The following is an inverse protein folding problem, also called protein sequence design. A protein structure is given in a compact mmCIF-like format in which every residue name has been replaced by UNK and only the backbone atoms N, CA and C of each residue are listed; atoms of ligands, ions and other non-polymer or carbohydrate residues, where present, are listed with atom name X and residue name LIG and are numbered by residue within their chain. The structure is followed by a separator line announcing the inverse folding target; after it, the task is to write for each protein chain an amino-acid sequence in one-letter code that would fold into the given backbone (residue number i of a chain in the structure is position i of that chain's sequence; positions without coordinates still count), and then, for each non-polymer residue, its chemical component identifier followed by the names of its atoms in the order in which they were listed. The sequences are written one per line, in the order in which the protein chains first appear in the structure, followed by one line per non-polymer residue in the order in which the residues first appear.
data_IF_036634172435
#
_entry.id   IF_036634172435
#
_cell.length_a   1.000
_cell.length_b   1.000
_cell.length_c   1.000
_cell.angle_alpha   90.00
_cell.angle_beta   90.00
_cell.angle_gamma   90.00
#
_symmetry.space_group_name_H-M   'P 1'
#
loop_
_entity.id
_entity.type
_entity.pdbx_description
1 polymer ?
#
# COMPACT_ATOMS: atom_id res chain seq x y z
N UNK A 1 -13.52 8.11 37.06
CA UNK A 1 -12.82 9.16 36.43
C UNK A 1 -14.30 9.90 35.93
N UNK A 2 -15.88 10.13 35.44
CA UNK A 2 -16.08 9.96 34.94
C UNK A 2 -17.83 10.39 35.60
N UNK A 3 -17.61 10.20 37.23
CA UNK A 3 -18.75 10.27 37.54
C UNK A 3 -18.79 12.06 37.97
N UNK A 4 -17.93 13.17 38.13
CA UNK A 4 -17.89 14.21 37.67
C UNK A 4 -19.41 14.88 36.78
N UNK A 5 -18.81 14.37 35.57
CA UNK A 5 -19.53 14.73 34.43
C UNK A 5 -21.14 13.99 34.22
N UNK A 6 -21.76 13.44 35.46
CA UNK A 6 -23.00 12.77 35.43
C UNK A 6 -23.99 13.80 36.00
N UNK A 7 -22.97 14.75 36.58
CA UNK A 7 -23.76 15.89 37.10
C UNK A 7 -24.04 17.26 36.84
N UNK A 8 -23.46 16.64 35.49
CA UNK A 8 -23.37 18.26 34.39
C UNK A 8 -24.70 18.19 33.44
N UNK A 9 -25.58 18.94 33.85
CA UNK A 9 -26.99 19.25 32.66
C UNK A 9 -26.34 18.83 31.39
N UNK A 10 -25.55 20.49 31.19
CA UNK A 10 -25.18 20.06 29.75
C UNK A 10 -24.70 18.51 29.05
N UNK A 11 -24.17 18.57 29.86
CA UNK A 11 -23.23 16.92 29.27
C UNK A 11 -24.27 16.15 28.96
N UNK A 12 -25.38 15.69 29.84
CA UNK A 12 -26.54 14.69 29.62
C UNK A 12 -27.01 15.19 28.46
N UNK A 13 -27.66 16.36 28.18
CA UNK A 13 -28.60 17.07 27.40
C UNK A 13 -27.63 16.35 25.55
N UNK A 14 -26.70 16.78 26.33
CA UNK A 14 -25.56 16.11 24.81
C UNK A 14 -25.67 15.08 24.59
N UNK A 15 -25.73 13.57 25.40
CA UNK A 15 -26.01 12.51 25.46
C UNK A 15 -27.58 11.90 25.25
N UNK A 16 -28.20 12.61 25.45
CA UNK A 16 -29.38 12.63 24.89
C UNK A 16 -30.12 12.69 23.80
N UNK A 17 -29.06 14.36 22.93
CA UNK A 17 -29.09 14.51 22.14
C UNK A 17 -28.49 13.53 21.14
N UNK A 18 -27.35 12.98 21.24
CA UNK A 18 -26.97 11.34 20.66
C UNK A 18 -27.71 10.39 20.35
N UNK A 19 -28.80 10.17 21.18
CA UNK A 19 -29.31 9.26 21.69
C UNK A 19 -30.72 9.21 20.49
N UNK A 20 -30.75 10.42 20.00
CA UNK A 20 -31.88 10.71 18.94
C UNK A 20 -31.71 11.07 17.86
N UNK A 21 -30.49 11.00 17.52
CA UNK A 21 -29.76 11.47 16.15
C UNK A 21 -28.47 10.51 15.81
N UNK A 22 -29.19 9.56 15.53
CA UNK A 22 -28.17 8.41 14.95
C UNK A 22 -27.11 9.08 14.09
N UNK A 23 -27.21 9.96 12.60
CA UNK A 23 -26.37 10.70 12.24
C UNK A 23 -25.19 11.80 13.03
N UNK A 24 -25.51 11.87 14.19
CA UNK A 24 -24.85 12.98 15.15
C UNK A 24 -23.93 11.86 15.56
N UNK A 25 -24.32 10.78 16.47
CA UNK A 25 -23.20 9.88 16.89
C UNK A 25 -22.39 9.35 16.00
N UNK A 26 -22.80 9.26 14.84
CA UNK A 26 -21.59 8.74 13.85
C UNK A 26 -20.45 9.82 13.67
N UNK A 27 -20.84 11.24 13.15
CA UNK A 27 -20.06 12.09 13.32
C UNK A 27 -19.36 12.28 14.34
N UNK A 28 -19.75 12.28 15.39
CA UNK A 28 -19.00 12.23 16.61
C UNK A 28 -18.04 11.24 17.15
N UNK A 29 -18.43 9.84 16.79
CA UNK A 29 -17.59 9.15 17.22
C UNK A 29 -16.25 9.38 15.85
N UNK A 30 -16.42 9.43 14.92
CA UNK A 30 -15.48 9.88 13.60
C UNK A 30 -14.84 10.84 13.85
N UNK A 31 -15.44 12.15 14.79
CA UNK A 31 -14.25 13.08 14.77
C UNK A 31 -13.67 12.64 16.20
N UNK A 32 -14.17 12.07 17.11
CA UNK A 32 -13.25 11.75 18.19
C UNK A 32 -12.03 10.96 18.11
N UNK A 33 -11.98 10.10 16.78
CA UNK A 33 -11.23 8.81 16.67
C UNK A 33 -10.55 10.24 15.66
N UNK A 34 -10.97 10.68 15.22
CA UNK A 34 -9.86 11.00 13.81
C UNK A 34 -8.86 11.97 14.75
N UNK A 35 -9.27 12.74 16.12
CA UNK A 35 -8.41 13.55 16.64
C UNK A 35 -7.44 12.63 17.70
N UNK A 36 -8.28 11.55 18.67
CA UNK A 36 -7.33 10.81 19.03
C UNK A 36 -6.40 9.88 18.48
N UNK A 37 -6.40 9.22 17.17
CA UNK A 37 -6.38 8.72 16.45
C UNK A 37 -5.86 6.80 16.41
N UNK A 38 -6.81 6.96 17.50
CA UNK A 38 -6.85 5.39 18.33
C UNK A 38 -8.17 4.94 17.98
N UNK A 39 -8.69 3.87 17.94
CA UNK A 39 -10.00 3.01 18.10
C UNK A 39 -10.59 3.01 19.20
N UNK A 40 -9.11 2.31 19.83
CA UNK A 40 -9.52 1.53 20.97
C UNK A 40 -9.08 2.53 22.55
N UNK A 41 -8.80 3.73 22.89
CA UNK A 41 -9.60 4.73 22.87
C UNK A 41 -10.48 5.51 23.29
N UNK A 42 -11.20 5.94 21.69
CA UNK A 42 -12.42 6.34 21.72
C UNK A 42 -13.85 5.34 22.20
N UNK A 43 -13.24 3.77 21.60
CA UNK A 43 -14.15 2.40 22.38
C UNK A 43 -13.96 2.52 23.77
N UNK A 44 -12.58 2.34 23.93
CA UNK A 44 -12.90 3.03 26.27
C UNK A 44 -13.72 3.98 26.66
N UNK A 45 -13.06 4.97 25.83
CA UNK A 45 -14.67 5.48 26.59
C UNK A 45 -16.27 5.60 26.37
N UNK A 46 -16.28 5.15 25.00
CA UNK A 46 -18.23 4.32 25.21
C UNK A 46 -18.43 3.76 25.66
N UNK A 47 -17.28 2.44 26.20
CA UNK A 47 -17.48 1.36 27.51
C UNK A 47 -17.58 2.00 28.67
N UNK A 48 -16.78 3.11 29.08
CA UNK A 48 -17.48 3.97 30.69
C UNK A 48 -18.39 4.92 30.41
N UNK A 49 -19.03 5.27 29.13
CA UNK A 49 -20.56 6.14 29.47
C UNK A 49 -21.45 5.08 29.13
N UNK A 50 -21.23 3.83 28.70
CA UNK A 50 -22.69 3.10 28.23
C UNK A 50 -22.44 2.27 29.90
N UNK A 51 -21.78 1.97 30.50
CA UNK A 51 -21.34 1.31 32.03
C UNK A 51 -21.99 2.23 33.19
N UNK A 52 -21.65 3.52 32.80
CA UNK A 52 -21.84 4.44 33.68
C UNK A 52 -23.64 4.65 33.07
N UNK A 53 -24.38 4.50 32.17
CA UNK A 53 -25.99 4.69 32.03
C UNK A 53 -25.80 6.40 31.45
N UNK A 54 -24.58 6.84 31.25
CA UNK A 54 -24.69 8.25 30.37
C UNK A 54 -25.13 8.24 29.08
N UNK A 55 -25.21 7.21 28.46
CA UNK A 55 -25.50 6.56 27.27
C UNK A 55 -26.17 5.47 27.14
N UNK A 56 -27.13 5.40 26.24
CA UNK A 56 -28.32 3.98 25.99
C UNK A 56 -27.44 3.50 24.47
N UNK A 57 -27.64 2.21 24.77
CA UNK A 57 -27.01 0.98 23.76
C UNK A 57 -27.37 1.80 22.14
N UNK A 58 -28.37 2.48 22.06
CA UNK A 58 -29.32 2.87 20.70
C UNK A 58 -28.25 4.41 20.38
N UNK A 59 -28.00 4.91 21.25
CA UNK A 59 -27.07 6.31 20.98
C UNK A 59 -25.32 6.13 21.01
N UNK A 60 -25.51 4.65 22.15
CA UNK A 60 -23.49 3.94 21.14
C UNK A 60 -23.38 3.73 20.62
N UNK A 61 -24.02 2.75 19.77
CA UNK A 61 -23.65 2.24 18.67
C UNK A 61 -23.23 2.69 17.27
N UNK A 62 -24.32 4.18 17.10
CA UNK A 62 -23.94 5.18 16.20
C UNK A 62 -22.54 5.74 16.03
N UNK A 63 -22.30 6.01 17.58
CA UNK A 63 -20.60 6.86 17.59
C UNK A 63 -19.72 5.60 17.10
N UNK A 64 -20.15 4.11 17.33
CA UNK A 64 -19.34 2.95 17.70
C UNK A 64 -18.57 2.85 15.94
N UNK A 65 -20.12 2.86 14.99
CA UNK A 65 -19.98 3.10 13.51
C UNK A 65 -19.20 4.14 13.02
N UNK A 66 -19.35 5.12 13.84
CA UNK A 66 -17.91 6.31 13.42
C UNK A 66 -16.74 6.45 13.80
N UNK A 67 -16.69 5.98 15.12
CA UNK A 67 -14.95 5.37 15.64
C UNK A 67 -14.40 4.36 13.96
N UNK A 68 -15.08 3.44 13.65
CA UNK A 68 -14.79 3.21 12.22
C UNK A 68 -14.27 3.70 11.75
N UNK A 69 -15.13 4.81 11.32
CA UNK A 69 -14.90 5.32 10.01
C UNK A 69 -13.48 6.67 10.10
N UNK A 70 -13.58 6.66 11.48
CA UNK A 70 -12.69 7.46 11.97
C UNK A 70 -11.12 7.26 12.23
N UNK A 71 -11.04 5.81 11.97
CA UNK A 71 -10.00 4.77 12.13
C UNK A 71 -9.24 4.68 10.77
N UNK A 72 -10.13 5.08 9.56
CA UNK A 72 -9.45 4.98 8.41
C UNK A 72 -8.40 6.21 8.09
N UNK A 73 -8.72 7.65 9.10
CA UNK A 73 -7.64 8.54 8.63
C UNK A 73 -6.07 7.88 8.56
N UNK A 74 -6.10 6.58 9.76
CA UNK A 74 -4.06 6.62 9.54
C UNK A 74 -3.96 6.15 8.61
N UNK A 75 -4.90 5.52 7.73
CA UNK A 75 -4.65 4.72 6.02
C UNK A 75 -4.28 6.24 4.95
N UNK A 76 -5.32 7.09 5.41
CA UNK A 76 -5.59 8.09 4.55
C UNK A 76 -4.03 8.82 4.40
N UNK A 77 -3.83 9.21 5.85
CA UNK A 77 -2.73 9.94 6.30
C UNK A 77 -1.36 8.55 5.57
N UNK A 78 -1.22 7.61 6.09
CA UNK A 78 -0.15 6.95 5.12
C UNK A 78 -0.04 6.50 3.75
N UNK A 79 -0.98 6.42 3.57
CA UNK A 79 -0.84 7.01 1.22
C UNK A 79 -0.89 8.20 1.31
N UNK A 80 -0.67 9.32 1.69
CA UNK A 80 -0.26 10.55 1.04
C UNK A 80 1.26 10.14 0.98
N UNK A 81 1.70 10.44 -0.55
CA UNK A 81 2.61 10.69 -0.79
C UNK A 81 3.24 8.91 -1.90
N UNK A 82 2.77 8.24 -0.98
CA UNK A 82 2.66 6.94 -1.82
C UNK A 82 2.22 6.32 -3.27
N UNK A 83 2.05 5.46 -3.79
CA UNK A 83 1.64 4.75 -4.63
C UNK A 83 0.07 4.84 -5.33
N UNK A 84 -0.47 4.62 -6.33
CA UNK A 84 -1.83 4.54 -6.67
C UNK A 84 -2.34 3.17 -6.36
N UNK A 85 -1.52 2.45 -6.08
CA UNK A 85 -2.11 0.99 -5.12
C UNK A 85 -2.19 1.26 -3.62
N UNK A 86 -1.32 2.23 -3.15
CA UNK A 86 -1.75 2.15 -1.90
C UNK A 86 -2.53 3.26 -1.43
N UNK A 87 -2.93 3.98 -2.62
CA UNK A 87 -4.26 5.17 -2.30
C UNK A 87 -5.08 4.15 -2.30
N UNK A 88 -4.94 3.22 -3.23
CA UNK A 88 -6.99 2.77 -3.68
C UNK A 88 -6.74 1.95 -2.44
N UNK A 89 -6.00 1.15 -2.05
CA UNK A 89 -6.01 0.47 -0.47
C UNK A 89 -6.60 1.38 1.14
N UNK A 90 -6.17 2.35 0.34
CA UNK A 90 -6.44 3.62 1.75
C UNK A 90 -8.18 3.88 1.22
N UNK A 91 -8.34 4.25 -0.01
CA UNK A 91 -9.51 4.68 -0.60
C UNK A 91 -10.75 3.75 -0.12
N UNK A 92 -10.41 2.14 -0.36
CA UNK A 92 -10.97 1.06 -0.09
C UNK A 92 -11.69 0.66 1.57
N UNK A 93 -10.63 1.22 2.11
CA UNK A 93 -10.82 1.03 3.96
C UNK A 93 -11.43 2.24 4.32
N UNK A 94 -11.71 3.29 3.67
CA UNK A 94 -12.90 4.28 3.97
C UNK A 94 -14.06 3.81 3.43
N UNK A 95 -14.03 3.55 2.12
CA UNK A 95 -15.29 3.17 1.55
C UNK A 95 -16.22 2.15 2.17
N UNK A 96 -15.07 0.51 2.64
CA UNK A 96 -15.84 -0.40 2.84
C UNK A 96 -16.32 0.36 4.76
N UNK A 97 -16.35 0.59 5.50
CA UNK A 97 -16.11 1.48 6.75
C UNK A 97 -17.45 2.06 6.61
N UNK A 98 -17.77 3.02 5.74
CA UNK A 98 -18.42 4.25 4.99
C UNK A 98 -20.12 2.72 5.02
N UNK A 99 -19.83 2.29 4.02
CA UNK A 99 -20.80 1.45 3.27
C UNK A 99 -21.31 1.12 5.12
N UNK A 100 -20.59 -0.04 5.22
CA UNK A 100 -20.93 -0.98 6.54
C UNK A 100 -21.63 0.12 7.58
N UNK A 101 -21.23 1.45 7.78
CA UNK A 101 -22.03 2.24 8.47
C UNK A 101 -23.26 2.56 8.05
N UNK A 102 -23.54 2.81 6.76
CA UNK A 102 -25.19 3.37 6.15
C UNK A 102 -25.62 2.00 6.52
N UNK A 103 -24.87 1.46 6.15
CA UNK A 103 -25.90 -0.38 6.33
C UNK A 103 -25.95 -0.52 7.72
N UNK A 104 -25.68 -0.28 8.51
CA UNK A 104 -25.93 -0.52 10.13
C UNK A 104 -26.85 0.48 10.58
N UNK A 105 -26.55 1.85 10.05
CA UNK A 105 -27.64 2.86 10.56
C UNK A 105 -28.87 2.54 10.33
N UNK A 106 -29.22 2.13 8.75
CA UNK A 106 -30.52 2.07 8.31
C UNK A 106 -30.84 0.59 9.64
N UNK A 107 -29.79 0.16 9.18
CA UNK A 107 -30.62 -1.33 10.27
C UNK A 107 -30.20 -0.97 11.79
N UNK A 108 -30.48 0.00 12.06
CA UNK A 108 -29.44 0.36 13.88
C UNK A 108 -30.80 -0.55 14.56
N UNK A 109 -32.10 -0.42 14.41
CA UNK A 109 -33.26 -1.40 15.39
C UNK A 109 -32.61 -2.44 15.78
N UNK A 110 -32.92 -3.34 14.37
CA UNK A 110 -32.79 -4.87 14.63
C UNK A 110 -30.90 -5.30 14.74
N UNK A 111 -30.11 -4.28 14.76
CA UNK A 111 -28.67 -4.45 15.24
C UNK A 111 -28.45 -4.74 16.71
N UNK A 112 -29.10 -3.20 16.91
CA UNK A 112 -29.47 -2.64 18.69
C UNK A 112 -30.03 -4.18 19.50
N UNK A 113 -31.34 -4.39 18.61
CA UNK A 113 -32.04 -5.90 19.43
C UNK A 113 -31.19 -7.30 19.40
N UNK A 114 -29.81 -7.33 18.47
CA UNK A 114 -28.94 -8.09 18.10
C UNK A 114 -28.46 -8.23 19.30
N UNK A 115 -27.72 -7.06 19.61
CA UNK A 115 -26.68 -6.85 20.53
C UNK A 115 -27.47 -6.95 21.98
N UNK A 116 -28.75 -6.49 21.95
CA UNK A 116 -29.29 -6.64 23.74
C UNK A 116 -29.48 -8.37 23.76
N UNK A 117 -29.83 -9.14 22.80
CA UNK A 117 -30.05 -10.09 22.78
C UNK A 117 -28.77 -11.08 23.62
N UNK A 118 -27.69 -10.69 22.91
CA UNK A 118 -26.26 -11.38 23.30
C UNK A 118 -25.64 -10.66 24.76
N UNK A 119 -26.19 -9.56 24.83
CA UNK A 119 -26.04 -8.90 26.24
C UNK A 119 -26.61 -10.21 27.35
N UNK A 120 -27.76 -10.53 27.44
CA UNK A 120 -28.85 -11.27 28.01
C UNK A 120 -28.25 -12.90 28.34
N UNK A 121 -28.16 -13.18 26.43
CA UNK A 121 -27.73 -14.44 25.88
C UNK A 121 -26.30 -15.02 26.91
N UNK A 122 -25.48 -14.17 26.89
CA UNK A 122 -24.24 -14.46 27.66
C UNK A 122 -23.75 -13.57 28.97
N UNK A 123 -24.46 -12.85 29.09
CA UNK A 123 -24.66 -12.11 30.51
C UNK A 123 -23.45 -11.74 30.72
N UNK A 124 -23.59 -10.71 29.62
CA UNK A 124 -21.86 -9.46 29.45
C UNK A 124 -22.25 -8.47 30.33
N UNK A 125 -21.28 -8.32 30.91
CA UNK A 125 -20.81 -6.43 31.53
C UNK A 125 -21.10 -5.57 30.53
N UNK A 126 -21.89 -4.32 30.96
CA UNK A 126 -21.85 -3.03 29.66
C UNK A 126 -20.53 -2.30 29.13
N UNK A 127 -19.42 -3.29 29.91
CA UNK A 127 -18.33 -2.58 29.04
C UNK A 127 -17.76 -3.35 28.07
N UNK A 128 -18.66 -4.92 28.32
CA UNK A 128 -18.33 -5.86 27.38
C UNK A 128 -19.35 -5.93 26.64
N UNK A 129 -20.20 -5.56 26.62
CA UNK A 129 -21.30 -5.06 25.48
C UNK A 129 -21.19 -4.00 23.98
N UNK A 130 -20.41 -3.60 24.66
CA UNK A 130 -19.90 -2.57 23.64
C UNK A 130 -18.72 -3.14 22.60
N UNK A 131 -17.64 -3.65 23.46
CA UNK A 131 -16.38 -4.53 22.84
C UNK A 131 -17.07 -5.63 22.11
N UNK A 132 -18.13 -6.53 22.39
CA UNK A 132 -19.38 -7.56 21.45
C UNK A 132 -19.28 -6.92 20.09
N UNK A 133 -20.35 -5.90 20.74
CA UNK A 133 -21.10 -5.02 19.62
C UNK A 133 -20.02 -4.25 18.57
N UNK A 134 -18.57 -3.81 18.36
CA UNK A 134 -17.62 -3.48 17.76
C UNK A 134 -17.08 -4.81 17.26
N UNK A 135 -17.01 -5.79 17.90
CA UNK A 135 -16.51 -7.04 17.09
C UNK A 135 -17.70 -7.59 15.81
N UNK A 136 -19.17 -7.89 16.43
CA UNK A 136 -20.15 -8.02 15.81
C UNK A 136 -20.40 -6.92 14.69
N UNK A 137 -20.00 -5.31 14.61
CA UNK A 137 -20.71 -4.94 13.51
C UNK A 137 -19.10 -4.98 12.56
N UNK A 138 -17.81 -5.84 12.90
CA UNK A 138 -16.74 -6.23 11.72
C UNK A 138 -16.89 -6.94 10.94
N UNK A 139 -17.53 -7.98 11.71
CA UNK A 139 -17.82 -9.60 11.54
C UNK A 139 -19.08 -9.57 10.52
N UNK A 140 -20.04 -8.77 11.08
CA UNK A 140 -21.42 -8.17 10.27
C UNK A 140 -20.75 -7.68 8.52
N UNK A 141 -20.24 -6.78 8.39
CA UNK A 141 -19.54 -6.35 8.17
C UNK A 141 -18.75 -6.83 6.37
N UNK A 142 -17.91 -7.37 6.82
CA UNK A 142 -17.18 -8.52 6.40
C UNK A 142 -17.92 -9.55 5.90
N UNK A 143 -18.55 -9.70 5.90
CA UNK A 143 -19.57 -10.72 5.55
C UNK A 143 -20.74 -10.36 4.87
N UNK A 144 -21.36 -9.34 4.52
CA UNK A 144 -21.78 -8.75 3.73
C UNK A 144 -21.16 -7.90 2.97
N UNK A 145 -20.28 -7.35 2.68
CA UNK A 145 -19.37 -6.80 1.63
C UNK A 145 -18.26 -7.96 0.79
N UNK A 146 -17.75 -8.66 1.45
CA UNK A 146 -16.92 -9.94 0.81
C UNK A 146 -17.86 -10.61 -0.12
N UNK A 147 -18.64 -10.71 -0.82
CA UNK A 147 -19.04 -11.18 -1.79
C UNK A 147 -19.24 -9.93 -3.10
N UNK A 148 -18.98 -8.71 -2.71
CA UNK A 148 -18.95 -7.62 -3.66
C UNK A 148 -17.75 -6.49 -3.51
N UNK A 149 -16.44 -7.64 -3.04
CA UNK A 149 -15.44 -7.25 -2.88
C UNK A 149 -14.65 -6.09 -4.61
N UNK A 150 -15.22 -7.44 -5.64
CA UNK A 150 -14.97 -6.75 -6.73
C UNK A 150 -15.42 -5.57 -7.33
N UNK A 151 -16.54 -5.40 -6.89
CA UNK A 151 -17.37 -3.90 -6.78
C UNK A 151 -16.69 -3.01 -6.62
N UNK A 152 -16.09 -2.98 -5.03
CA UNK A 152 -15.80 -2.46 -3.91
C UNK A 152 -13.92 -1.76 -4.82
N UNK A 153 -13.63 -3.01 -5.05
CA UNK A 153 -12.22 -2.30 -5.74
C UNK A 153 -12.72 -1.70 -7.47
N UNK A 154 -13.78 -1.98 -8.25
CA UNK A 154 -13.63 -1.17 -8.87
C UNK A 154 -14.35 0.23 -9.15
N UNK A 155 -14.85 0.53 -8.25
CA UNK A 155 -15.23 1.65 -7.37
C UNK A 155 -14.48 2.51 -7.00
N UNK A 156 -13.26 2.22 -6.32
CA UNK A 156 -11.96 2.85 -5.72
C UNK A 156 -11.45 3.27 -6.98
N UNK A 157 -11.00 2.20 -8.18
CA UNK A 157 -9.95 2.01 -8.86
C UNK A 157 -10.77 3.44 -9.95
N UNK A 158 -12.28 3.31 -10.03
CA UNK A 158 -12.60 4.97 -10.93
C UNK A 158 -12.75 5.85 -9.73
N UNK A 159 -12.61 5.72 -8.66
CA UNK A 159 -12.48 7.22 -7.93
C UNK A 159 -11.19 7.48 -8.09
N UNK A 160 -10.08 6.74 -8.14
CA UNK A 160 -8.55 6.99 -7.72
C UNK A 160 -8.27 6.46 -9.33
N UNK A 161 -7.99 7.50 -10.01
CA UNK A 161 -7.55 7.13 -11.64
C UNK A 161 -5.81 7.05 -11.70
N UNK A 162 -5.50 6.87 -12.33
CA UNK A 162 -3.65 6.45 -13.07
C UNK A 162 -3.71 4.85 -13.00
N UNK A 163 -2.59 5.02 -13.48
CA UNK A 163 -1.74 3.34 -13.04
C UNK A 163 -0.09 3.67 -12.68
N UNK A 164 -0.21 2.63 -11.35
CA UNK A 164 1.79 2.89 -11.05
C UNK A 164 2.13 2.29 -12.89
N UNK A 165 3.30 3.01 -13.10
CA UNK A 165 4.72 2.69 -13.70
C UNK A 165 4.56 1.50 -13.24
N UNK A 166 4.43 0.36 -13.43
CA UNK A 166 4.71 -1.15 -13.15
C UNK A 166 5.75 -1.61 -14.56
N UNK A 167 6.62 -0.78 -14.19
CA UNK A 167 7.85 -1.46 -15.16
C UNK A 167 7.35 -2.98 -14.66
N UNK A 168 7.25 -3.65 -15.76
CA UNK A 168 6.91 -5.52 -16.04
C UNK A 168 8.06 -5.63 -15.98
N UNK A 169 8.38 -6.18 -14.57
CA UNK A 169 9.94 -6.91 -14.35
C UNK A 169 9.75 -8.24 -15.50
N UNK A 170 9.34 -8.84 -16.31
CA UNK A 170 9.11 -10.09 -16.94
C UNK A 170 10.24 -9.96 -17.97
N UNK A 171 10.86 -10.93 -17.76
CA UNK A 171 12.12 -11.41 -19.18
C UNK A 171 11.14 -11.33 -20.11
N UNK A 172 11.72 -11.36 -21.50
CA UNK A 172 10.08 -11.35 -22.43
C UNK A 172 10.52 -11.84 -23.61
N UNK A 173 11.68 -12.68 -23.44
CA UNK A 173 12.06 -13.65 -24.68
C UNK A 173 12.44 -15.32 -23.98
N UNK A 174 12.27 -15.40 -23.11
CA UNK A 174 12.72 -16.79 -21.95
C UNK A 174 11.92 -17.85 -22.20
N UNK A 175 11.74 -18.48 -23.25
CA UNK A 175 11.06 -19.56 -23.09
C UNK A 175 11.74 -20.98 -22.81
N UNK A 176 11.12 -21.36 -21.69
CA UNK A 176 11.87 -22.43 -20.91
C UNK A 176 11.80 -23.51 -22.20
N UNK A 177 10.66 -24.02 -22.94
CA UNK A 177 10.87 -24.91 -23.45
C UNK A 177 11.49 -25.07 -25.11
N UNK A 178 11.89 -24.05 -24.86
CA UNK A 178 12.92 -23.96 -26.31
C UNK A 178 13.94 -24.71 -25.58
N UNK A 179 14.67 -24.74 -24.48
CA UNK A 179 15.99 -25.27 -24.03
C UNK A 179 15.92 -26.45 -24.59
N UNK A 180 15.11 -27.40 -24.40
CA UNK A 180 15.38 -28.37 -24.61
C UNK A 180 14.95 -29.14 -26.11
N UNK A 181 13.66 -28.30 -26.73
CA UNK A 181 13.60 -28.74 -28.32
C UNK A 181 14.30 -28.45 -28.88
N UNK A 182 14.92 -27.40 -28.86
CA UNK A 182 16.05 -26.22 -30.22
C UNK A 182 16.86 -25.26 -29.45
N UNK A 183 18.22 -25.67 -28.28
CA UNK A 183 18.57 -25.08 -27.48
C UNK A 183 19.67 -24.04 -28.74
N UNK A 184 19.74 -23.80 -29.83
CA UNK A 184 20.52 -22.61 -30.67
C UNK A 184 19.50 -21.62 -30.44
N UNK A 185 18.30 -21.43 -30.61
CA UNK A 185 17.05 -20.45 -31.22
C UNK A 185 16.67 -20.30 -29.20
N UNK A 186 17.05 -21.13 -28.60
CA UNK A 186 16.66 -20.67 -27.20
C UNK A 186 18.42 -19.67 -26.64
N UNK A 187 19.45 -19.90 -27.43
CA UNK A 187 20.55 -18.96 -27.20
C UNK A 187 20.44 -18.18 -27.76
N UNK A 188 19.41 -18.03 -28.87
CA UNK A 188 19.04 -16.71 -29.92
C UNK A 188 18.50 -15.69 -29.22
N UNK A 189 17.68 -16.32 -28.29
CA UNK A 189 16.39 -15.70 -27.57
C UNK A 189 17.10 -15.04 -26.37
N UNK A 190 18.07 -15.65 -25.61
CA UNK A 190 18.56 -15.14 -24.63
C UNK A 190 19.52 -13.98 -24.55
N UNK A 191 20.14 -14.11 -26.07
CA UNK A 191 20.53 -12.51 -26.45
C UNK A 191 19.54 -11.28 -26.88
N UNK A 192 18.39 -12.11 -26.99
CA UNK A 192 17.33 -10.56 -27.17
C UNK A 192 17.25 -10.18 -25.79
N UNK A 193 16.98 -11.02 -24.82
CA UNK A 193 17.37 -10.75 -23.61
C UNK A 193 18.07 -9.74 -22.76
N UNK A 194 19.33 -10.08 -23.41
CA UNK A 194 20.59 -9.57 -23.12
C UNK A 194 20.54 -8.08 -23.24
N UNK A 195 19.79 -8.00 -24.88
CA UNK A 195 19.82 -6.36 -25.45
C UNK A 195 18.67 -5.68 -24.27
N UNK A 196 17.49 -6.41 -24.14
CA UNK A 196 16.47 -6.05 -23.50
C UNK A 196 17.05 -5.62 -21.47
N UNK A 197 17.84 -6.35 -20.99
CA UNK A 197 18.77 -5.55 -19.97
C UNK A 197 19.73 -4.67 -20.45
N UNK A 198 20.12 -4.93 -21.36
CA UNK A 198 20.85 -3.77 -21.41
C UNK A 198 20.21 -2.16 -21.55
N UNK A 199 18.92 -2.24 -22.69
CA UNK A 199 18.07 -1.02 -22.26
C UNK A 199 17.84 -0.42 -20.74
N UNK A 200 17.24 -1.61 -19.98
CA UNK A 200 17.30 -1.37 -19.01
C UNK A 200 18.31 -0.58 -17.72
N UNK A 201 19.64 -1.19 -18.47
CA UNK A 201 20.77 0.32 -17.45
C UNK A 201 20.98 0.78 -18.15
N UNK A 202 21.19 1.25 -19.68
CA UNK A 202 21.33 2.94 -19.86
C UNK A 202 20.57 3.71 -19.03
N UNK A 203 19.04 3.33 -19.43
CA UNK A 203 17.30 3.83 -18.64
C UNK A 203 17.97 3.80 -17.07
N UNK A 204 18.48 3.27 -16.38
CA UNK A 204 19.11 3.25 -14.84
C UNK A 204 19.95 4.39 -14.93
N UNK A 205 20.65 4.52 -16.05
CA UNK A 205 21.79 5.37 -15.78
C UNK A 205 21.01 7.04 -16.34
N UNK A 206 20.51 7.01 -16.98
CA UNK A 206 19.74 8.33 -17.51
C UNK A 206 19.01 8.53 -16.37
N UNK A 207 18.06 8.29 -15.67
CA UNK A 207 17.71 8.04 -14.68
C UNK A 207 18.57 8.80 -13.46
N UNK A 208 19.27 8.07 -13.10
CA UNK A 208 20.39 8.56 -11.87
C UNK A 208 21.21 9.97 -11.99
N UNK A 209 21.31 10.25 -13.50
CA UNK A 209 22.11 11.50 -13.67
C UNK A 209 20.93 12.47 -14.10
N UNK A 210 19.44 12.33 -14.17
CA UNK A 210 18.63 13.54 -14.24
C UNK A 210 18.03 13.71 -13.13
N UNK A 211 18.26 12.59 -11.95
CA UNK A 211 17.43 12.83 -10.75
C UNK A 211 19.00 13.70 -9.87
N UNK A 212 20.20 13.43 -10.28
CA UNK A 212 21.07 14.51 -9.72
C UNK A 212 21.42 16.10 -10.29
N UNK A 213 20.27 15.88 -11.60
CA UNK A 213 20.63 17.36 -12.25
C UNK A 213 18.84 17.81 -11.30
N UNK A 214 18.22 17.11 -11.31
CA UNK A 214 16.43 17.66 -11.13
C UNK A 214 16.22 17.59 -9.49
N UNK A 215 16.63 16.96 -8.82
CA UNK A 215 16.20 16.84 -7.73
C UNK A 215 14.79 16.03 -7.78
N UNK A 216 14.35 15.59 -8.43
CA UNK A 216 12.70 15.48 -8.52
C UNK A 216 12.54 13.33 -8.18
N UNK A 217 12.16 13.59 -6.88
CA UNK A 217 11.64 12.39 -6.42
C UNK A 217 11.29 11.34 -7.03
N UNK A 218 10.61 11.68 -8.00
CA UNK A 218 9.76 11.03 -8.92
C UNK A 218 10.65 9.99 -9.64
N UNK A 219 11.63 10.99 -10.00
CA UNK A 219 12.41 10.13 -11.21
C UNK A 219 13.57 9.23 -10.31
N UNK A 220 13.76 9.75 -8.82
CA UNK A 220 14.70 9.13 -8.05
C UNK A 220 14.10 7.17 -7.62
N UNK A 221 12.18 7.12 -7.76
CA UNK A 221 11.92 6.12 -7.49
C UNK A 221 11.67 5.41 -8.69
N UNK A 222 11.75 5.94 -10.24
CA UNK A 222 11.94 5.75 -11.11
C UNK A 222 13.26 4.85 -11.03
N UNK A 223 14.60 5.37 -10.75
CA UNK A 223 15.79 4.90 -11.16
C UNK A 223 15.40 3.45 -10.28
N UNK A 224 15.28 3.37 -8.59
CA UNK A 224 15.73 2.46 -8.22
C UNK A 224 14.08 0.74 -8.52
N UNK A 225 12.87 1.50 -9.02
CA UNK A 225 12.19 0.63 -9.84
C UNK A 225 13.04 -0.14 -11.38
N UNK A 226 14.02 1.03 -11.47
CA UNK A 226 14.79 0.00 -13.16
C UNK A 226 15.56 -0.49 -12.46
N UNK A 227 16.22 -0.34 -11.30
CA UNK A 227 17.42 -1.27 -10.75
C UNK A 227 17.06 -2.21 -10.18
N UNK A 228 15.89 -2.75 -9.76
CA UNK A 228 15.02 -4.24 -9.54
C UNK A 228 14.54 -4.46 -10.25
N UNK A 229 14.08 -4.03 -11.72
CA UNK A 229 14.23 -4.52 -13.10
C UNK A 229 15.15 -5.36 -13.88
N UNK A 230 16.37 -4.70 -13.85
CA UNK A 230 17.69 -5.02 -14.58
C UNK A 230 18.10 -6.78 -13.07
N UNK A 231 18.00 -6.45 -11.90
CA UNK A 231 18.29 -7.62 -11.22
C UNK A 231 17.68 -8.63 -11.47
N UNK A 232 15.79 -8.41 -11.45
CA UNK A 232 15.02 -9.81 -11.53
C UNK A 232 15.34 -9.94 -13.00
N UNK A 233 15.77 -9.44 -14.34
CA UNK A 233 16.08 -10.29 -15.58
C UNK A 233 17.23 -10.94 -15.51
N UNK A 234 18.63 -10.02 -14.64
CA UNK A 234 19.61 -10.41 -14.61
C UNK A 234 19.24 -12.27 -13.99
N UNK A 235 18.49 -12.25 -13.38
CA UNK A 235 18.47 -13.61 -12.58
C UNK A 235 17.96 -14.74 -12.85
N UNK A 236 16.72 -13.98 -13.97
CA UNK A 236 16.22 -14.92 -15.25
C UNK A 236 16.90 -15.28 -16.04
N UNK A 237 17.52 -14.74 -16.97
CA UNK A 237 18.32 -14.70 -17.92
C UNK A 237 19.43 -16.04 -16.88
N UNK A 238 20.44 -15.45 -16.21
CA UNK A 238 21.37 -16.12 -15.44
C UNK A 238 20.81 -17.81 -15.69
N UNK A 239 19.41 -17.64 -14.50
CA UNK A 239 19.09 -19.32 -14.61
C UNK A 239 18.81 -19.70 -15.78
N UNK A 240 18.71 -19.24 -16.94
CA UNK A 240 18.02 -19.88 -18.22
C UNK A 240 19.25 -20.33 -18.75
N UNK A 241 20.34 -19.62 -18.90
CA UNK A 241 21.40 -20.29 -19.67
C UNK A 241 22.31 -20.79 -18.83
N UNK A 242 22.05 -21.14 -17.16
CA UNK A 242 22.63 -22.55 -16.56
C UNK A 242 21.87 -23.55 -17.06
N UNK A 243 20.51 -23.72 -16.74
CA UNK A 243 19.52 -24.91 -17.90
C UNK A 243 20.27 -25.18 -19.23
N UNK A 244 20.78 -23.65 -20.07
CA UNK A 244 20.91 -24.07 -21.48
C UNK A 244 22.15 -25.04 -21.66
N UNK A 245 23.27 -24.13 -20.64
CA UNK A 245 24.64 -24.86 -20.65
C UNK A 245 24.73 -26.42 -20.81
N UNK A 246 23.26 -27.20 -19.67
CA UNK A 246 23.19 -28.70 -19.89
C UNK A 246 22.63 -29.43 -20.86
N UNK A 247 22.63 -29.10 -21.98
CA UNK A 247 21.72 -29.32 -23.51
C UNK A 247 23.10 -29.25 -24.57
N UNK A 248 22.70 -29.85 -25.12
CA UNK A 248 23.83 -30.24 -26.77
C UNK A 248 24.03 -29.00 -27.34
N UNK A 249 25.19 -28.60 -27.10
CA UNK A 249 25.42 -27.19 -27.47
C UNK A 249 27.19 -27.58 -28.53
N UNK A 250 26.98 -26.88 -29.59
CA UNK A 250 28.52 -26.53 -29.93
C UNK A 250 29.10 -25.41 -29.53
N UNK A 251 31.02 -26.10 -29.68
CA UNK A 251 31.43 -25.01 -28.82
C UNK A 251 31.66 -23.46 -28.96
N UNK A 252 31.03 -23.29 -30.06
CA UNK A 252 30.61 -22.00 -30.66
C UNK A 252 29.79 -21.25 -30.02
N UNK A 253 28.11 -22.15 -29.91
CA UNK A 253 27.58 -21.95 -29.01
C UNK A 253 27.49 -21.86 -27.47
N UNK A 254 28.55 -22.24 -26.89
CA UNK A 254 28.73 -22.46 -25.90
C UNK A 254 29.61 -21.11 -25.25
N UNK A 255 30.57 -20.63 -26.20
CA UNK A 255 31.33 -19.29 -26.26
C UNK A 255 30.56 -18.15 -26.14
N UNK A 256 29.11 -17.99 -27.02
CA UNK A 256 28.31 -16.98 -27.01
C UNK A 256 27.46 -16.98 -25.54
N UNK A 257 27.24 -18.34 -25.53
CA UNK A 257 26.51 -18.28 -24.09
C UNK A 257 27.52 -17.72 -22.90
N UNK A 258 28.64 -18.14 -22.63
CA UNK A 258 29.57 -17.75 -21.74
C UNK A 258 29.67 -16.06 -22.04
N UNK A 259 29.46 -15.35 -22.88
CA UNK A 259 29.45 -14.00 -23.08
C UNK A 259 28.56 -13.41 -23.11
N UNK A 260 27.11 -14.48 -22.66
CA UNK A 260 25.90 -13.47 -22.65
C UNK A 260 25.96 -13.39 -21.31
N UNK A 261 26.58 -14.41 -20.44
CA UNK A 261 26.49 -14.34 -19.12
C UNK A 261 27.43 -13.27 -18.21
N UNK A 262 28.23 -13.01 -18.95
CA UNK A 262 29.37 -12.20 -18.31
C UNK A 262 29.03 -10.87 -19.01
N UNK A 263 28.38 -10.58 -20.32
CA UNK A 263 27.58 -9.06 -20.62
C UNK A 263 26.45 -8.80 -19.21
N UNK A 264 25.82 -9.39 -19.14
CA UNK A 264 24.54 -9.94 -17.87
C UNK A 264 25.12 -9.40 -16.60
N UNK A 265 26.09 -9.74 -16.45
CA UNK A 265 26.80 -9.56 -14.83
C UNK A 265 26.89 -7.88 -14.65
N UNK A 266 27.93 -7.80 -15.98
CA UNK A 266 28.59 -6.37 -16.81
C UNK A 266 27.27 -5.25 -16.42
N UNK A 267 26.50 -5.42 -17.46
CA UNK A 267 24.96 -4.97 -17.42
C UNK A 267 24.33 -4.60 -15.68
N UNK A 268 24.00 -5.71 -15.13
CA UNK A 268 23.71 -5.35 -13.79
C UNK A 268 24.72 -4.77 -12.84
N UNK A 269 25.67 -4.61 -12.95
CA UNK A 269 26.69 -3.56 -12.12
C UNK A 269 26.11 -2.46 -12.64
N UNK A 270 26.40 -2.16 -13.50
CA UNK A 270 25.67 -0.70 -14.32
C UNK A 270 24.56 -0.47 -13.68
N UNK A 271 23.52 -1.25 -13.51
CA UNK A 271 22.14 -1.01 -12.91
C UNK A 271 22.47 -0.71 -11.21
N UNK A 272 23.49 -1.45 -10.51
CA UNK A 272 24.13 -1.18 -9.14
C UNK A 272 24.79 0.11 -9.42
N UNK A 273 25.10 0.83 -9.90
CA UNK A 273 26.45 2.18 -10.10
C UNK A 273 25.49 2.95 -10.42
N UNK A 274 24.06 2.92 -10.93
CA UNK A 274 23.20 4.09 -11.25
C UNK A 274 22.11 3.95 -9.65
N UNK A 275 21.87 3.10 -8.99
CA UNK A 275 21.12 3.46 -7.63
C UNK A 275 22.25 3.50 -6.86
N UNK A 276 23.72 3.21 -6.78
CA UNK A 276 24.52 3.90 -5.74
C UNK A 276 24.91 5.77 -6.03
N UNK A 277 24.18 5.62 -7.14
CA UNK A 277 24.15 7.23 -7.74
C UNK A 277 22.76 7.99 -7.20
N UNK A 278 21.94 7.50 -7.15
CA UNK A 278 20.67 7.76 -6.59
C UNK A 278 20.93 7.79 -5.54
N UNK A 279 21.04 6.79 -4.26
CA UNK A 279 21.38 7.04 -2.93
C UNK A 279 22.56 8.20 -2.46
N UNK A 280 23.53 8.24 -2.88
CA UNK A 280 24.57 9.33 -2.90
C UNK A 280 23.92 11.07 -3.25
N UNK A 281 22.71 11.11 -4.22
CA UNK A 281 22.00 11.59 -4.29
C UNK A 281 21.10 12.54 -3.34
N UNK A 282 20.55 11.48 -2.82
CA UNK A 282 19.53 11.61 -1.40
C UNK A 282 20.78 12.00 -0.24
N UNK A 283 21.25 11.37 0.01
CA UNK A 283 22.48 11.43 0.86
C UNK A 283 22.78 13.11 1.06
N UNK A 284 23.39 13.65 -0.05
CA UNK A 284 23.60 14.76 -0.10
C UNK A 284 22.84 15.92 0.33
N UNK A 285 21.34 15.35 -0.16
CA UNK A 285 20.43 16.08 -0.12
C UNK A 285 19.69 16.21 1.24
N UNK A 286 19.80 15.64 1.66
CA UNK A 286 19.43 15.38 3.54
C UNK A 286 20.44 15.92 4.22
N UNK A 287 21.88 16.30 3.60
CA UNK A 287 22.98 17.10 4.11
C UNK A 287 23.27 18.49 3.78
N UNK A 288 21.74 18.91 3.04
CA UNK A 288 21.75 20.55 2.35
C UNK A 288 23.34 20.73 1.53
N UNK A 289 24.01 19.51 1.08
CA UNK A 289 25.07 19.46 0.02
C UNK A 289 24.26 20.10 -1.29
N UNK A 290 25.07 20.91 -1.79
CA UNK A 290 24.53 21.47 -3.17
C UNK A 290 26.13 21.39 -4.10
N UNK A 291 26.09 20.53 -5.30
CA UNK A 291 27.12 20.50 -6.22
C UNK A 291 27.43 22.02 -6.62
N UNK A 292 29.00 22.40 -6.79
CA UNK A 292 28.81 23.82 -7.61
C UNK A 292 28.47 23.65 -9.24
N UNK A 293 28.32 24.91 -9.83
CA UNK A 293 28.56 24.68 -11.38
C UNK A 293 29.37 24.25 -11.88
N UNK A 294 30.80 24.39 -11.60
CA UNK A 294 31.54 23.29 -11.96
C UNK A 294 31.56 22.15 -12.15
N UNK A 295 31.50 21.53 -11.13
CA UNK A 295 31.21 20.13 -10.58
C UNK A 295 30.23 19.61 -11.75
N UNK A 296 28.93 20.35 -11.63
CA UNK A 296 27.67 20.25 -12.83
C UNK A 296 28.24 19.61 -14.03
N UNK A 297 29.39 20.79 -14.76
CA UNK A 297 29.49 20.73 -15.98
C UNK A 297 30.47 19.55 -16.47
N UNK A 298 31.53 18.89 -15.26
CA UNK A 298 32.02 18.34 -15.61
C UNK A 298 31.31 16.87 -15.52
N UNK A 299 30.73 16.74 -14.83
CA UNK A 299 29.12 15.96 -14.67
C UNK A 299 28.74 15.46 -15.77
N UNK A 300 27.88 16.71 -16.36
CA UNK A 300 27.66 16.59 -17.88
C UNK A 300 28.28 16.34 -19.20
N UNK A 301 30.33 16.44 -19.20
CA UNK A 301 30.79 15.83 -19.79
C UNK A 301 31.24 14.84 -19.68
N UNK A 302 31.44 14.05 -18.50
CA UNK A 302 31.54 12.83 -18.30
C UNK A 302 30.34 11.37 -19.01
N UNK A 303 29.14 12.32 -18.80
CA UNK A 303 27.69 11.63 -18.86
C UNK A 303 27.68 12.07 -20.39
N UNK A 304 28.18 12.71 -21.02
CA UNK A 304 27.85 12.61 -22.72
C UNK A 304 29.00 11.46 -23.67
N UNK A 305 30.02 11.64 -22.64
CA UNK A 305 31.39 10.79 -23.19
C UNK A 305 30.97 9.01 -22.70
N UNK A 306 29.93 8.77 -22.05
CA UNK A 306 29.41 7.43 -21.42
C UNK A 306 28.40 7.08 -22.63
#
# INVERSE_FOLDING_TARGET
AMEPLKDLQVFRDYMVELSKSPILGVFVGTGLTLLIQASSATIGILQNLYASGLIDLQGALPVLFGDNIGTTITAIIASLGANIAAKRVAGAHVAFNVIGTVICIVFLVPFTGLIQWFESALNLAPEMTIAFAHGTFNITNTIIQFPFIGALAYIVTKLIPGEDEVVKYEALYLDEQLIKQAPSIALGNAKKELLHLGNYASKAFDLSYTYIIGLDEKVAEKGHKTEEAINTIDEKLTRYLIRLSSESLSQKESEVLTNILDSSRDLERIGDHAEGLLNLTDYLQRKNVQFSDAALEELAEIYQAT
#
